data_IF_465887174050
#
_entry.id   IF_465887174050
#
_cell.length_a   1.000
_cell.length_b   1.000
_cell.length_c   1.000
_cell.angle_alpha   90.00
_cell.angle_beta   90.00
_cell.angle_gamma   90.00
#
_symmetry.space_group_name_H-M   'P 1'
#
loop_
_entity.id
_entity.type
_entity.pdbx_description
1 polymer ?
#
# COMPACT_ATOMS: atom_id res chain seq x y z
N UNK A 1 28.71 18.53 -12.68
CA UNK A 1 29.60 17.78 -11.18
C UNK A 1 28.61 16.02 -11.82
N UNK A 2 29.51 15.06 -11.60
CA UNK A 2 29.27 14.03 -12.04
C UNK A 2 29.22 13.28 -10.42
N UNK A 3 28.28 12.84 -10.05
CA UNK A 3 27.79 12.48 -8.68
C UNK A 3 28.69 10.58 -8.85
N UNK A 4 29.21 10.84 -8.37
CA UNK A 4 30.08 9.58 -7.62
C UNK A 4 28.86 8.57 -7.14
N UNK A 5 28.03 7.56 -8.05
CA UNK A 5 27.07 6.47 -7.39
C UNK A 5 27.95 5.82 -6.54
N UNK A 6 27.74 6.08 -5.29
CA UNK A 6 28.28 4.56 -4.64
C UNK A 6 28.40 3.32 -4.81
N UNK A 7 28.58 2.09 -3.81
CA UNK A 7 28.06 0.80 -3.90
C UNK A 7 26.56 0.73 -3.87
N UNK A 8 25.67 0.32 -5.28
CA UNK A 8 24.84 0.46 -5.10
C UNK A 8 24.35 -0.93 -5.09
N UNK A 9 22.55 -1.15 -4.35
CA UNK A 9 22.71 -2.45 -3.98
C UNK A 9 21.58 -3.02 -5.00
N UNK A 10 21.98 -4.47 -5.20
CA UNK A 10 21.08 -5.18 -6.04
C UNK A 10 19.67 -5.49 -6.04
N UNK A 11 18.88 -4.80 -7.80
CA UNK A 11 17.42 -4.97 -7.27
C UNK A 11 16.57 -5.54 -6.49
N UNK A 12 16.85 -7.27 -6.54
CA UNK A 12 16.00 -7.95 -6.01
C UNK A 12 15.99 -7.69 -4.32
N UNK A 13 16.74 -6.54 -3.67
CA UNK A 13 16.19 -5.81 -2.05
C UNK A 13 14.94 -5.37 -2.59
N UNK A 14 14.93 -4.65 -3.31
CA UNK A 14 13.07 -4.02 -3.45
C UNK A 14 12.29 -5.32 -3.28
N UNK A 15 12.42 -6.56 -4.10
CA UNK A 15 11.53 -7.97 -4.03
C UNK A 15 11.72 -8.18 -2.39
N UNK A 16 12.54 -8.24 -1.71
CA UNK A 16 13.19 -8.40 -0.68
C UNK A 16 11.90 -7.66 0.58
N UNK A 17 11.84 -6.34 0.20
CA UNK A 17 11.70 -5.36 0.94
C UNK A 17 10.05 -5.64 0.89
N UNK A 18 9.52 -5.76 -0.38
CA UNK A 18 8.08 -6.39 -0.61
C UNK A 18 7.64 -7.44 0.26
N UNK A 19 8.44 -8.48 0.28
CA UNK A 19 8.55 -9.60 1.38
C UNK A 19 8.47 -9.17 2.54
N UNK A 20 9.25 -7.99 3.25
CA UNK A 20 9.70 -8.19 4.24
C UNK A 20 7.82 -7.49 4.91
N UNK A 21 7.38 -6.31 4.25
CA UNK A 21 6.50 -5.29 4.04
C UNK A 21 4.99 -6.14 4.39
N UNK A 22 5.01 -6.93 3.52
CA UNK A 22 3.98 -7.54 3.26
C UNK A 22 3.85 -8.89 4.75
N UNK A 23 5.13 -9.36 5.25
CA UNK A 23 5.01 -10.17 6.44
C UNK A 23 4.53 -9.03 7.40
N UNK A 24 5.35 -8.13 7.33
CA UNK A 24 4.20 -7.15 8.72
C UNK A 24 2.81 -6.38 8.68
N UNK A 25 2.15 -6.94 7.03
CA UNK A 25 0.90 -6.47 7.01
C UNK A 25 0.24 -7.82 7.29
N UNK A 26 0.51 -9.07 7.12
CA UNK A 26 -0.14 -10.50 7.79
C UNK A 26 -0.14 -10.22 9.24
N UNK A 27 0.98 -10.14 9.68
CA UNK A 27 1.37 -10.11 11.44
C UNK A 27 -0.12 -9.18 12.25
N UNK A 28 -0.06 -8.05 10.93
CA UNK A 28 -0.90 -6.99 12.37
C UNK A 28 -2.97 -7.77 11.58
N UNK A 29 -2.64 -8.68 10.46
CA UNK A 29 -4.02 -8.85 10.33
C UNK A 29 -4.42 -10.33 11.14
N UNK A 30 -2.96 -11.06 11.31
CA UNK A 30 -3.32 -12.19 12.42
C UNK A 30 -3.46 -11.66 13.95
N UNK A 31 -2.92 -10.53 14.07
CA UNK A 31 -3.25 -9.99 15.76
C UNK A 31 -4.88 -9.24 16.08
N UNK A 32 -5.62 -9.32 14.65
CA UNK A 32 -6.78 -8.62 14.43
C UNK A 32 -7.47 -9.71 14.08
N UNK A 33 -7.42 -10.93 14.36
CA UNK A 33 -8.01 -11.98 14.37
C UNK A 33 -8.20 -12.81 12.76
N UNK A 34 -7.44 -12.58 12.10
CA UNK A 34 -7.59 -13.12 10.36
C UNK A 34 -7.27 -14.66 10.23
N UNK A 35 -7.95 -15.33 9.79
CA UNK A 35 -7.81 -16.81 10.13
C UNK A 35 -6.84 -16.88 9.44
N UNK A 36 -5.96 -18.45 9.31
CA UNK A 36 -4.75 -19.00 8.88
C UNK A 36 -5.26 -18.82 6.79
N UNK A 37 -6.39 -19.38 6.81
CA UNK A 37 -6.84 -19.68 5.47
C UNK A 37 -6.71 -18.79 4.72
N UNK A 38 -7.42 -17.48 5.55
CA UNK A 38 -7.31 -15.82 4.75
C UNK A 38 -5.65 -15.17 4.59
N UNK A 39 -4.94 -15.63 5.55
CA UNK A 39 -3.53 -15.24 5.22
C UNK A 39 -2.92 -16.04 4.65
N UNK A 40 -2.95 -17.32 4.22
CA UNK A 40 -2.24 -18.03 3.22
C UNK A 40 -2.76 -17.69 1.60
N UNK A 41 -4.05 -17.22 1.77
CA UNK A 41 -4.05 -16.70 0.46
C UNK A 41 -3.35 -15.48 -0.01
N UNK A 42 -3.91 -14.65 1.07
CA UNK A 42 -3.05 -13.46 0.89
C UNK A 42 -1.37 -13.84 0.50
N UNK A 43 -0.45 -14.67 1.56
CA UNK A 43 0.24 -14.88 1.05
C UNK A 43 0.82 -15.26 0.01
N UNK A 44 -0.26 -16.31 -0.55
CA UNK A 44 -0.22 -16.71 -2.05
C UNK A 44 0.04 -15.16 -3.66
N UNK A 45 -0.91 -14.42 -2.94
CA UNK A 45 -0.76 -13.01 -3.15
C UNK A 45 0.48 -12.00 -3.62
N UNK A 46 0.95 -12.06 -2.69
CA UNK A 46 2.16 -11.72 -2.00
C UNK A 46 3.62 -12.41 -2.80
N UNK A 47 3.80 -13.31 -2.84
CA UNK A 47 4.64 -13.95 -3.76
C UNK A 47 4.28 -13.62 -5.09
N UNK A 48 3.12 -14.05 -5.77
CA UNK A 48 2.91 -13.69 -7.20
C UNK A 48 3.02 -11.85 -6.78
N UNK A 49 2.89 -11.02 -6.20
CA UNK A 49 3.64 -9.93 -6.22
C UNK A 49 4.67 -9.01 -6.01
N UNK A 50 5.51 -10.49 -5.51
CA UNK A 50 7.13 -10.17 -5.56
C UNK A 50 7.42 -10.41 -6.86
N UNK A 51 7.10 -12.09 -7.41
CA UNK A 51 7.53 -12.61 -8.92
C UNK A 51 7.45 -11.11 -9.89
N UNK A 52 6.23 -11.08 -10.07
CA UNK A 52 5.70 -9.61 -10.83
C UNK A 52 5.22 -8.68 -9.99
N UNK A 53 5.77 -7.61 -9.91
CA UNK A 53 5.59 -6.29 -9.03
C UNK A 53 4.76 -5.78 -10.59
N UNK A 54 4.55 -5.72 -11.78
CA UNK A 54 3.67 -4.89 -12.54
C UNK A 54 2.24 -5.55 -12.90
N UNK A 55 1.73 -6.61 -11.85
CA UNK A 55 0.60 -7.46 -12.03
C UNK A 55 -0.38 -6.66 -10.82
N UNK A 56 -1.69 -7.20 -11.26
CA UNK A 56 -3.13 -7.30 -10.67
C UNK A 56 -2.92 -7.60 -9.38
N UNK A 57 -2.01 -8.59 -8.67
CA UNK A 57 -1.72 -9.28 -7.37
C UNK A 57 -1.31 -8.11 -6.54
N UNK A 58 -0.87 -6.94 -7.03
CA UNK A 58 -0.01 -5.42 -6.03
C UNK A 58 -1.72 -4.86 -5.47
N UNK A 59 -2.43 -5.04 -7.09
CA UNK A 59 -3.68 -4.13 -6.44
C UNK A 59 -4.84 -4.85 -5.22
N UNK A 60 -4.07 -6.59 -5.41
CA UNK A 60 -5.28 -7.53 -4.47
C UNK A 60 -4.89 -7.08 -3.31
N UNK A 61 -3.44 -7.54 -3.24
CA UNK A 61 -2.64 -7.45 -1.58
C UNK A 61 -2.77 -5.96 -0.72
N UNK A 62 -3.62 -5.04 -1.80
CA UNK A 62 -3.55 -3.75 -1.47
C UNK A 62 -5.07 -3.95 -0.53
N UNK A 63 -5.96 -4.37 -1.49
CA UNK A 63 -7.64 -4.36 -0.75
C UNK A 63 -7.63 -4.81 0.26
N UNK A 64 -7.08 -6.40 -0.24
CA UNK A 64 -7.40 -7.81 0.54
C UNK A 64 -7.17 -7.74 2.42
N UNK A 65 -6.37 -7.09 2.75
CA UNK A 65 -6.21 -6.31 4.01
C UNK A 65 -7.12 -5.66 4.91
N UNK A 66 -8.20 -4.25 3.75
CA UNK A 66 -8.94 -3.83 4.18
C UNK A 66 -10.01 -4.46 4.42
N UNK A 67 -10.79 -5.51 3.06
CA UNK A 67 -11.61 -6.84 3.39
C UNK A 67 -12.01 -7.47 4.73
N UNK A 68 -10.51 -7.80 5.06
CA UNK A 68 -10.31 -8.82 5.68
C UNK A 68 -10.54 -8.18 7.37
N UNK A 69 -10.26 -7.27 7.57
CA UNK A 69 -10.39 -6.64 9.00
C UNK A 69 -12.08 -5.88 8.55
N UNK A 70 -12.70 -5.39 7.72
CA UNK A 70 -13.66 -5.80 7.75
C UNK A 70 -14.75 -6.76 8.41
N UNK A 71 -14.42 -7.94 7.82
CA UNK A 71 -15.15 -8.83 7.66
C UNK A 71 -14.72 -9.63 8.98
N UNK A 72 -13.58 -9.27 9.73
CA UNK A 72 -13.24 -10.49 11.31
C UNK A 72 -13.63 -9.55 12.08
N UNK A 73 -13.99 -8.04 12.23
CA UNK A 73 -13.83 -7.61 13.31
C UNK A 73 -15.19 -6.60 13.55
N UNK A 74 -16.21 -6.78 14.27
CA UNK A 74 -17.30 -5.86 14.99
C UNK A 74 -16.95 -4.64 14.98
N UNK A 75 -15.61 -4.69 15.67
CA UNK A 75 -15.22 -2.88 15.48
C UNK A 75 -13.73 -3.09 15.35
N UNK A 76 -12.99 -1.86 14.70
CA UNK A 76 -11.94 -2.22 13.98
C UNK A 76 -11.04 -1.60 15.05
N UNK A 77 -10.06 -2.30 15.06
CA UNK A 77 -8.22 -1.65 15.92
C UNK A 77 -8.33 -0.11 14.96
N UNK A 78 -8.53 0.85 15.44
CA UNK A 78 -7.72 1.68 14.61
C UNK A 78 -6.05 1.60 14.69
N UNK A 79 -5.00 1.48 15.98
CA UNK A 79 -4.02 1.00 15.49
C UNK A 79 -3.44 0.27 14.72
N UNK A 80 -4.30 -1.05 13.97
CA UNK A 80 -4.20 -2.18 12.98
C UNK A 80 -4.54 -0.93 11.79
N UNK A 81 -5.44 -0.51 12.03
CA UNK A 81 -5.64 0.22 10.56
C UNK A 81 -4.96 1.64 10.08
N UNK A 82 -4.13 2.28 11.09
CA UNK A 82 -3.08 3.14 10.91
C UNK A 82 -1.78 2.21 10.18
N UNK A 83 -1.43 1.21 11.22
CA UNK A 83 -0.18 0.31 10.71
C UNK A 83 -0.65 0.23 9.16
N UNK A 84 -1.86 -0.75 9.04
CA UNK A 84 -2.16 -0.98 7.44
C UNK A 84 -2.22 0.28 6.43
N UNK A 85 -2.62 1.23 6.78
CA UNK A 85 -2.54 2.23 6.19
C UNK A 85 -1.31 2.53 5.50
N UNK A 86 -0.13 2.73 6.41
CA UNK A 86 1.50 3.07 5.92
C UNK A 86 2.26 2.21 5.29
N UNK A 87 1.43 0.66 5.94
CA UNK A 87 2.65 -0.68 5.57
C UNK A 87 2.16 -0.92 3.95
N UNK A 88 0.58 -0.49 3.40
CA UNK A 88 0.17 -0.74 2.23
C UNK A 88 0.27 0.15 1.11
N UNK A 89 0.32 1.65 1.61
CA UNK A 89 1.32 2.42 0.78
C UNK A 89 2.77 2.19 0.54
N UNK A 90 3.45 2.05 1.40
CA UNK A 90 4.92 1.45 1.45
C UNK A 90 5.65 0.45 1.03
N UNK A 91 4.34 -0.78 0.54
CA UNK A 91 4.63 -1.61 -0.30
C UNK A 91 3.94 -1.66 -1.90
N UNK A 92 2.78 -0.45 -1.85
CA UNK A 92 2.58 -0.36 -2.94
C UNK A 92 4.04 0.38 -3.67
N UNK A 93 4.60 1.40 -3.15
CA UNK A 93 5.36 2.45 -3.73
C UNK A 93 6.78 1.33 -4.10
N UNK A 94 7.01 0.76 -3.57
CA UNK A 94 8.00 -0.90 -3.63
C UNK A 94 7.69 -1.63 -4.20
N UNK A 95 6.67 -1.98 -4.83
CA UNK A 95 6.13 -2.59 -5.94
C UNK A 95 6.21 -1.80 -7.33
N UNK A 96 5.76 -0.76 -7.11
CA UNK A 96 5.77 0.17 -8.41
C UNK A 96 7.44 0.95 -8.84
N UNK A 97 8.15 0.47 -7.61
CA UNK A 97 9.99 0.83 -8.47
C UNK A 97 10.18 -0.51 -8.47
N UNK A 98 9.85 -1.72 -7.66
CA UNK A 98 10.48 -2.89 -8.74
C UNK A 98 9.97 -3.54 -10.11
N UNK A 99 8.46 -2.69 -10.57
CA UNK A 99 7.98 -3.47 -11.52
C UNK A 99 8.53 -2.22 -12.46
N UNK A 100 9.64 -1.15 -12.25
CA UNK A 100 10.30 -0.27 -13.07
C UNK A 100 11.87 -0.50 -13.55
N UNK A 101 12.09 -0.86 -12.50
CA UNK A 101 13.90 -1.63 -12.36
C UNK A 101 13.81 -3.01 -12.55
N UNK A 102 14.83 -3.02 -13.95
CA UNK A 102 15.50 -4.30 -14.55
C UNK A 102 15.98 -5.48 -13.66
N UNK A 103 15.81 -6.69 -13.39
CA UNK A 103 16.21 -6.97 -11.80
C UNK A 103 18.05 -7.55 -12.01
N UNK A 104 18.30 -7.55 -13.45
CA UNK A 104 19.95 -7.07 -12.74
C UNK A 104 20.43 -5.95 -12.70
N UNK A 105 19.59 -4.95 -12.38
CA UNK A 105 20.10 -3.22 -12.00
C UNK A 105 20.76 -3.24 -10.59
N UNK A 106 20.97 -2.39 -10.16
CA UNK A 106 21.69 -1.86 -9.04
C UNK A 106 20.64 -0.13 -8.53
N UNK A 107 20.30 -0.26 -7.04
CA UNK A 107 19.86 0.47 -6.65
C UNK A 107 20.81 1.73 -5.65
N UNK A 108 20.80 2.29 -5.99
CA UNK A 108 21.45 3.64 -5.26
C UNK A 108 20.56 4.39 -4.34
N UNK A 109 21.19 4.11 -2.83
CA UNK A 109 20.10 4.73 -1.62
C UNK A 109 19.95 6.16 -1.86
N UNK A 110 20.83 6.91 -2.37
CA UNK A 110 20.68 8.38 -2.61
C UNK A 110 19.58 8.47 -3.67
N UNK A 111 19.19 7.88 -4.74
CA UNK A 111 18.19 8.14 -5.45
C UNK A 111 16.79 8.05 -5.06
N UNK A 112 16.78 7.06 -3.53
CA UNK A 112 15.54 6.81 -2.77
C UNK A 112 15.69 7.63 -1.80
N UNK A 113 16.29 9.22 -1.58
CA UNK A 113 16.24 10.19 -0.70
C UNK A 113 14.74 10.91 -1.30
N UNK A 114 14.41 11.15 -2.06
CA UNK A 114 13.72 12.28 -2.54
C UNK A 114 12.53 11.42 -2.70
N UNK A 115 12.04 9.84 -3.37
CA UNK A 115 11.47 9.29 -2.96
C UNK A 115 10.73 9.15 -1.71
N UNK A 116 11.84 8.93 -0.67
CA UNK A 116 11.64 8.61 0.56
C UNK A 116 10.66 9.67 1.30
N UNK A 117 11.23 11.02 0.81
CA UNK A 117 10.66 12.29 1.37
C UNK A 117 9.53 12.56 0.38
N UNK A 118 9.05 12.16 -0.35
CA UNK A 118 7.54 11.92 -0.49
C UNK A 118 6.92 11.12 -0.09
N UNK A 119 7.06 9.70 0.04
CA UNK A 119 6.69 9.13 0.81
C UNK A 119 5.85 9.30 2.11
N UNK A 120 7.05 10.07 2.80
CA UNK A 120 7.00 10.66 4.34
C UNK A 120 5.72 11.93 4.60
N UNK A 121 6.32 12.48 3.27
CA UNK A 121 5.02 13.63 3.24
C UNK A 121 3.88 13.47 3.13
N UNK A 122 3.44 12.08 2.21
CA UNK A 122 2.40 12.00 1.65
C UNK A 122 1.73 11.18 2.52
N UNK A 123 2.41 10.17 3.39
CA UNK A 123 2.14 9.29 4.54
C UNK A 123 1.61 10.08 5.87
N UNK A 124 2.94 11.36 6.03
CA UNK A 124 1.73 12.18 7.41
C UNK A 124 0.70 12.81 6.76
N UNK A 125 0.43 13.06 5.95
CA UNK A 125 -1.02 13.82 4.97
C UNK A 125 -1.88 13.33 5.91
N UNK A 126 -1.52 11.76 4.90
CA UNK A 126 -2.88 10.63 4.97
C UNK A 126 -3.17 10.40 6.61
N UNK A 127 -1.70 10.44 7.82
CA UNK A 127 -2.83 10.05 8.74
C UNK A 127 -2.90 11.15 9.80
N UNK A 128 -2.66 12.89 9.57
CA UNK A 128 -3.41 13.61 10.08
C UNK A 128 -4.65 13.95 9.41
N UNK A 129 -4.85 13.52 8.15
CA UNK A 129 -6.11 13.55 8.39
C UNK A 129 -7.07 12.04 8.74
N UNK A 130 -6.57 11.08 9.09
CA UNK A 130 -7.05 9.93 9.23
C UNK A 130 -7.14 9.86 10.97
N UNK A 131 -6.47 10.84 11.48
CA UNK A 131 -6.54 11.22 13.02
C UNK A 131 -8.02 12.05 12.93
N UNK A 132 -8.01 13.38 12.00
CA UNK A 132 -9.43 13.95 11.63
C UNK A 132 -10.65 13.00 11.56
N UNK A 133 -10.77 11.95 10.92
CA UNK A 133 -11.23 11.13 10.87
C UNK A 133 -11.72 10.19 12.22
N UNK A 134 -11.19 10.16 13.17
CA UNK A 134 -11.62 9.83 14.46
C UNK A 134 -12.39 10.67 15.25
N UNK A 135 -12.33 11.81 15.24
CA UNK A 135 -12.80 12.80 15.55
C UNK A 135 -14.36 13.23 15.17
N UNK A 136 -14.40 12.01 14.25
CA UNK A 136 -16.32 12.01 13.55
C UNK A 136 -16.97 11.23 14.56
N UNK A 137 -18.23 11.87 14.68
CA UNK A 137 -19.33 11.08 15.27
C UNK A 137 -19.34 9.35 14.77
N UNK A 138 -19.07 8.40 15.83
CA UNK A 138 -18.94 6.94 15.30
C UNK A 138 -20.93 6.50 15.16
N UNK A 139 -20.87 6.45 14.02
CA UNK A 139 -22.67 6.26 13.88
C UNK A 139 -22.24 5.82 12.16
N UNK A 140 -23.99 5.04 11.78
CA UNK A 140 -24.49 5.07 10.60
C UNK A 140 -24.47 6.07 9.62
N UNK A 141 -23.36 6.17 8.97
CA UNK A 141 -23.42 7.43 7.54
C UNK A 141 -24.74 7.53 7.00
N UNK A 142 -25.11 8.59 6.60
CA UNK A 142 -26.54 8.90 5.92
C UNK A 142 -25.76 8.28 4.50
N UNK A 143 -26.53 6.96 3.81
CA UNK A 143 -26.67 6.48 2.34
C UNK A 143 -26.38 7.27 1.51
N UNK A 144 -26.59 8.86 1.77
CA UNK A 144 -26.43 9.83 0.34
C UNK A 144 -25.30 10.07 0.51
N UNK A 145 -24.68 10.27 1.81
CA UNK A 145 -23.11 10.58 1.83
C UNK A 145 -22.23 9.80 1.64
N UNK A 146 -22.64 8.12 2.00
CA UNK A 146 -22.05 7.18 1.60
C UNK A 146 -21.86 6.72 0.12
N UNK A 147 -22.68 7.09 -0.41
CA UNK A 147 -22.59 7.18 -2.07
C UNK A 147 -22.05 7.95 -2.76
N UNK A 148 -22.10 9.62 -2.02
CA UNK A 148 -21.70 10.43 -2.52
C UNK A 148 -20.24 10.44 -2.73
N UNK A 149 -19.55 10.01 -1.55
CA UNK A 149 -18.28 9.67 -0.80
C UNK A 149 -17.97 7.98 -1.95
N UNK A 150 -18.81 7.36 -2.29
CA UNK A 150 -18.12 6.19 -3.43
C UNK A 150 -18.11 6.82 -4.70
N UNK A 151 -18.90 8.02 -5.19
CA UNK A 151 -18.97 8.39 -6.55
C UNK A 151 -17.58 9.41 -6.37
N UNK A 152 -17.35 9.75 -5.48
CA UNK A 152 -16.27 10.72 -5.87
C UNK A 152 -14.73 9.67 -5.41
N UNK A 153 -14.87 8.63 -5.17
CA UNK A 153 -13.88 7.76 -5.05
C UNK A 153 -13.44 6.90 -6.41
N UNK A 154 -14.43 6.36 -6.47
CA UNK A 154 -14.80 5.96 -8.03
C UNK A 154 -14.28 7.07 -9.35
N UNK A 155 -14.60 8.15 -8.64
CA UNK A 155 -13.87 9.22 -9.89
C UNK A 155 -12.73 9.91 -10.13
N UNK A 156 -12.38 9.50 -8.89
CA UNK A 156 -10.56 9.73 -7.97
C UNK A 156 -9.84 8.96 -9.20
N UNK A 157 -10.24 7.61 -9.39
CA UNK A 157 -9.74 6.47 -9.87
C UNK A 157 -9.57 6.66 -11.04
N UNK A 158 -11.19 6.65 -11.73
CA UNK A 158 -11.65 6.76 -13.33
C UNK A 158 -10.87 8.15 -13.49
N UNK A 159 -11.03 9.48 -13.17
CA UNK A 159 -9.96 10.13 -13.24
C UNK A 159 -8.12 10.37 -13.52
N UNK A 160 -7.83 9.87 -12.66
CA UNK A 160 -6.55 8.92 -12.62
C UNK A 160 -5.98 8.48 -14.09
N UNK A 161 -7.08 7.20 -13.87
CA UNK A 161 -6.96 6.27 -15.41
C UNK A 161 -6.92 6.90 -16.93
N UNK A 162 -7.91 8.30 -17.01
CA UNK A 162 -7.84 8.76 -18.24
C UNK A 162 -6.96 9.81 -17.87
N UNK A 163 -6.34 10.68 -16.93
CA UNK A 163 -5.24 11.19 -16.95
C UNK A 163 -4.02 10.76 -17.45
N UNK A 164 -3.28 9.29 -16.83
CA UNK A 164 -2.62 8.20 -17.21
C UNK A 164 -2.93 7.84 -19.00
N UNK A 165 -3.74 7.54 -19.58
CA UNK A 165 -4.31 7.03 -21.03
C UNK A 165 -3.91 8.43 -21.46
N UNK A 166 -3.75 9.69 -21.31
CA UNK A 166 -3.30 10.98 -21.94
C UNK A 166 -1.88 11.13 -22.31
N UNK A 167 -1.60 10.82 -21.84
CA UNK A 167 0.06 10.81 -21.38
C UNK A 167 0.84 9.95 -22.62
N UNK A 168 0.27 9.05 -22.78
CA UNK A 168 0.80 8.31 -23.48
C UNK A 168 0.74 8.09 -24.86
#
# INVERSE_FOLDING_TARGET
MRAELGAGLPAWVLRAAIGVVAAGVAWVLAVNGVEWPALALYGALVVAAAAIPASAAVALIIGFPAAAMVVTTDEPSWPGVFALVVLLHLLHVLSAYAAVLPGGSRVHLDALKAPAKRFAVVQLSVLAFAVVVLLLPVGRTDAVVEVVGLVCAVGLVVGAVLLMRRKG
#
